data_IF_569797791215
#
_entry.id   IF_569797791215
#
_cell.length_a   1.000
_cell.length_b   1.000
_cell.length_c   1.000
_cell.angle_alpha   90.00
_cell.angle_beta   90.00
_cell.angle_gamma   90.00
#
_symmetry.space_group_name_H-M   'P 1'
#
loop_
_entity.id
_entity.type
_entity.pdbx_description
1 polymer ?
#
# COMPACT_ATOMS: atom_id res chain seq x y z
N UNK A 1 -9.41 7.19 -12.60
CA UNK A 1 -9.17 5.91 -12.84
C UNK A 1 -8.90 4.83 -11.60
N UNK A 2 -10.13 4.16 -10.67
CA UNK A 2 -9.80 3.59 -9.68
C UNK A 2 -8.54 2.31 -10.43
N UNK A 3 -7.58 1.85 -9.74
CA UNK A 3 -7.05 0.86 -10.14
C UNK A 3 -7.93 -0.11 -10.70
N UNK A 4 -8.41 -1.11 -11.61
CA UNK A 4 -8.87 -2.12 -11.85
C UNK A 4 -7.81 -3.02 -11.29
N UNK A 5 -8.06 -4.30 -10.59
CA UNK A 5 -6.98 -5.40 -10.25
C UNK A 5 -7.32 -6.50 -10.40
N UNK A 6 -6.68 -6.90 -11.64
CA UNK A 6 -6.75 -8.26 -12.52
C UNK A 6 -6.46 -9.58 -11.21
N UNK A 7 -5.71 -9.17 -9.98
CA UNK A 7 -5.41 -10.36 -8.98
C UNK A 7 -6.23 -10.01 -8.62
N UNK A 8 -7.52 -10.40 -7.78
CA UNK A 8 -8.76 -10.08 -7.41
C UNK A 8 -9.51 -10.69 -8.36
N UNK A 9 -9.79 -10.06 -9.74
CA UNK A 9 -10.57 -11.20 -10.63
C UNK A 9 -10.00 -12.75 -10.81
N UNK A 10 -8.39 -12.99 -10.90
CA UNK A 10 -8.06 -13.88 -10.64
C UNK A 10 -8.02 -14.87 -9.67
N UNK A 11 -8.79 -14.49 -8.20
CA UNK A 11 -8.94 -15.31 -7.38
C UNK A 11 -10.44 -15.81 -7.15
N UNK A 12 -11.30 -14.84 -7.75
CA UNK A 12 -12.62 -15.16 -7.85
C UNK A 12 -12.48 -16.25 -8.86
N UNK A 13 -11.94 -16.60 -10.02
CA UNK A 13 -12.06 -17.60 -11.00
C UNK A 13 -11.64 -19.01 -10.30
N UNK A 14 -10.38 -18.78 -9.48
CA UNK A 14 -9.91 -20.04 -8.35
C UNK A 14 -11.04 -20.37 -7.52
N UNK A 15 -11.42 -19.19 -7.00
CA UNK A 15 -12.75 -19.67 -6.16
C UNK A 15 -13.64 -20.49 -6.73
N UNK A 16 -13.82 -20.07 -7.81
CA UNK A 16 -14.95 -20.77 -8.85
C UNK A 16 -14.49 -22.38 -9.35
N UNK A 17 -13.57 -22.90 -9.12
CA UNK A 17 -13.00 -24.01 -9.83
C UNK A 17 -13.52 -24.98 -9.17
N UNK A 18 -12.96 -25.32 -7.35
CA UNK A 18 -13.59 -25.79 -6.48
C UNK A 18 -15.40 -26.55 -7.10
N UNK A 19 -15.91 -25.31 -7.05
CA UNK A 19 -17.47 -25.60 -7.40
C UNK A 19 -18.04 -26.56 -8.65
N UNK A 20 -16.98 -25.93 -9.66
CA UNK A 20 -17.71 -26.62 -11.13
C UNK A 20 -17.26 -28.06 -10.69
N UNK A 21 -15.93 -28.17 -9.96
CA UNK A 21 -15.29 -29.61 -10.30
C UNK A 21 -16.41 -30.74 -9.12
N UNK A 22 -17.23 -30.20 -7.89
CA UNK A 22 -17.73 -30.46 -7.43
C UNK A 22 -18.72 -30.77 -7.95
N UNK A 23 -19.81 -30.03 -8.84
CA UNK A 23 -20.62 -30.33 -9.69
C UNK A 23 -20.57 -31.35 -11.07
N UNK A 24 -19.61 -31.51 -11.40
CA UNK A 24 -18.82 -32.63 -12.19
C UNK A 24 -18.56 -33.66 -11.74
N UNK A 25 -18.83 -34.19 -10.59
CA UNK A 25 -18.58 -35.15 -10.59
C UNK A 25 -17.47 -35.14 -9.46
N UNK A 26 -16.83 -34.66 -9.52
CA UNK A 26 -15.10 -34.95 -9.13
C UNK A 26 -15.04 -34.74 -7.43
N UNK A 27 -16.08 -35.46 -6.63
CA UNK A 27 -16.54 -34.91 -5.05
C UNK A 27 -15.62 -35.71 -4.46
N UNK A 28 -15.05 -37.03 -4.84
CA UNK A 28 -13.84 -37.69 -4.10
C UNK A 28 -12.64 -36.72 -3.84
N UNK A 29 -12.54 -36.04 -4.72
CA UNK A 29 -11.25 -34.82 -4.54
C UNK A 29 -11.44 -33.49 -4.11
N UNK A 30 -12.54 -33.22 -4.03
CA UNK A 30 -13.51 -31.72 -4.39
C UNK A 30 -14.66 -31.93 -3.12
N UNK A 31 -14.75 -32.85 -2.12
CA UNK A 31 -15.81 -33.03 -1.20
C UNK A 31 -16.05 -31.52 -0.61
N UNK A 32 -15.05 -30.73 -0.32
CA UNK A 32 -15.30 -29.19 0.11
C UNK A 32 -15.54 -28.32 -0.98
N UNK A 33 -16.55 -28.63 -2.06
CA UNK A 33 -16.21 -27.33 -3.08
C UNK A 33 -16.96 -26.41 -3.20
N UNK A 34 -18.17 -26.87 -2.08
CA UNK A 34 -19.42 -25.60 -1.68
C UNK A 34 -18.23 -24.27 -0.87
N UNK A 35 -17.22 -24.55 -0.43
CA UNK A 35 -16.38 -23.76 -0.15
C UNK A 35 -16.20 -22.17 -1.07
N UNK A 36 -15.85 -22.73 -2.27
CA UNK A 36 -15.53 -21.63 -3.09
C UNK A 36 -16.58 -20.73 -3.02
N UNK A 37 -18.15 -20.83 -2.96
CA UNK A 37 -19.10 -20.39 -2.74
C UNK A 37 -18.79 -19.13 -1.77
N UNK A 38 -18.41 -19.27 -0.68
CA UNK A 38 -18.02 -18.79 0.38
C UNK A 38 -16.76 -17.36 0.00
N UNK A 39 -15.40 -18.25 -0.13
CA UNK A 39 -14.53 -17.54 -0.93
C UNK A 39 -15.08 -16.02 -1.56
N UNK A 40 -15.69 -16.85 -3.03
CA UNK A 40 -16.95 -16.04 -3.45
C UNK A 40 -17.56 -14.53 -2.64
N UNK A 41 -18.15 -15.05 -2.12
CA UNK A 41 -18.95 -14.05 -1.20
C UNK A 41 -18.44 -12.86 -0.47
N UNK A 42 -16.41 -13.23 0.41
CA UNK A 42 -15.96 -12.21 0.96
C UNK A 42 -15.07 -11.79 -0.59
N UNK A 43 -14.40 -11.83 -1.33
CA UNK A 43 -14.40 -11.36 -2.02
C UNK A 43 -15.18 -10.01 -2.70
N UNK A 44 -16.52 -10.80 -3.02
CA UNK A 44 -17.69 -9.65 -3.79
C UNK A 44 -18.06 -8.39 -2.43
N UNK A 45 -17.71 -9.14 -1.47
CA UNK A 45 -17.86 -7.90 -0.49
C UNK A 45 -16.85 -7.10 -0.38
N UNK A 46 -15.91 -7.52 -0.39
CA UNK A 46 -14.69 -6.60 -0.19
C UNK A 46 -14.53 -5.65 -1.48
N UNK A 47 -14.63 -6.29 -2.96
CA UNK A 47 -14.61 -5.10 -4.08
C UNK A 47 -15.82 -4.35 -3.87
N UNK A 48 -16.98 -4.57 -3.76
CA UNK A 48 -18.30 -3.89 -4.01
C UNK A 48 -17.89 -2.38 -2.52
N UNK A 49 -16.95 -3.13 -1.34
CA UNK A 49 -16.87 -1.99 -0.29
C UNK A 49 -16.04 -1.10 -0.84
N UNK A 50 -14.68 -1.77 -1.51
CA UNK A 50 -13.75 -1.00 -1.86
C UNK A 50 -13.98 0.20 -2.72
N UNK A 51 -15.29 -0.13 -4.05
CA UNK A 51 -15.31 0.82 -4.80
C UNK A 51 -16.28 1.60 -4.45
N UNK A 52 -17.32 1.44 -3.66
CA UNK A 52 -18.17 2.59 -2.84
C UNK A 52 -16.93 3.29 -1.93
N UNK A 53 -16.33 2.65 -0.92
CA UNK A 53 -15.64 3.77 0.24
C UNK A 53 -14.67 4.54 -0.94
N UNK A 54 -13.79 4.26 -2.17
CA UNK A 54 -13.00 4.80 -3.01
C UNK A 54 -14.08 6.11 -3.33
N UNK A 55 -15.16 5.81 -4.31
CA UNK A 55 -15.79 7.23 -4.91
C UNK A 55 -16.22 8.43 -3.50
N UNK A 56 -16.45 7.21 -2.28
CA UNK A 56 -17.25 8.24 -1.29
C UNK A 56 -15.91 9.27 -0.73
N UNK A 57 -14.77 8.81 -1.19
CA UNK A 57 -13.48 9.70 -0.51
C UNK A 57 -13.61 10.52 -1.98
N UNK A 58 -13.57 10.62 -2.84
CA UNK A 58 -13.46 11.08 -4.34
C UNK A 58 -14.35 12.21 -4.26
N UNK A 59 -15.77 12.00 -3.21
CA UNK A 59 -16.85 12.95 -3.69
C UNK A 59 -17.48 12.91 -4.89
N UNK A 60 -17.03 11.77 -5.54
CA UNK A 60 -18.01 11.29 -7.01
C UNK A 60 -19.42 10.12 -6.69
N UNK A 61 -19.36 10.10 -5.28
CA UNK A 61 -20.33 8.63 -5.41
C UNK A 61 -21.57 9.13 -5.40
N UNK A 62 -22.49 8.09 -6.76
CA UNK A 62 -23.40 8.08 -7.22
C UNK A 62 -24.64 6.80 -6.99
N UNK A 63 -25.59 6.94 -6.41
CA UNK A 63 -26.46 5.47 -6.26
C UNK A 63 -26.82 5.21 -7.58
N UNK A 64 -27.13 6.09 -8.60
CA UNK A 64 -27.20 5.73 -9.75
C UNK A 64 -26.59 5.02 -10.84
N UNK A 65 -25.32 5.72 -10.68
CA UNK A 65 -24.10 5.24 -11.94
C UNK A 65 -23.44 4.31 -11.30
N UNK A 66 -23.37 3.92 -10.00
CA UNK A 66 -22.91 2.98 -9.16
C UNK A 66 -24.22 1.11 -9.42
N UNK A 67 -25.90 1.67 -9.86
CA UNK A 67 -26.66 0.95 -10.06
C UNK A 67 -25.96 0.57 -11.84
N UNK A 68 -26.65 1.30 -12.56
CA UNK A 68 -25.76 1.75 -14.06
C UNK A 68 -24.78 0.54 -14.31
N UNK A 69 -23.72 0.49 -13.34
CA UNK A 69 -22.78 -0.19 -14.16
C UNK A 69 -22.72 -1.35 -13.69
N UNK A 70 -23.33 -1.73 -12.75
CA UNK A 70 -23.69 -3.13 -12.52
C UNK A 70 -24.77 -4.18 -13.29
N UNK A 71 -26.03 -2.99 -13.61
CA UNK A 71 -26.58 -3.41 -14.63
C UNK A 71 -26.26 -3.64 -15.24
N UNK A 72 -25.18 -2.77 -16.76
CA UNK A 72 -24.80 -3.16 -17.77
C UNK A 72 -23.22 -4.11 -17.74
N UNK A 73 -23.10 -4.58 -16.73
CA UNK A 73 -22.03 -5.78 -16.58
C UNK A 73 -22.65 -7.02 -16.22
N UNK A 74 -23.39 -6.95 -15.34
CA UNK A 74 -24.36 -8.32 -15.25
C UNK A 74 -25.58 -9.03 -15.80
N UNK A 75 -26.87 -7.62 -16.43
CA UNK A 75 -27.78 -8.22 -17.18
C UNK A 75 -27.39 -8.57 -18.53
N UNK A 76 -26.30 -8.42 -19.56
CA UNK A 76 -26.26 -8.82 -20.49
C UNK A 76 -26.26 -10.38 -20.70
N UNK A 77 -25.13 -10.85 -19.67
CA UNK A 77 -24.66 -12.16 -19.35
C UNK A 77 -25.74 -13.08 -18.56
N UNK A 78 -26.30 -12.36 -17.72
CA UNK A 78 -27.95 -13.01 -17.11
C UNK A 78 -28.74 -13.33 -18.51
N UNK A 79 -29.00 -12.50 -19.16
CA UNK A 79 -30.28 -12.48 -19.85
C UNK A 79 -30.04 -13.37 -21.57
N UNK A 80 -28.58 -13.45 -21.89
CA UNK A 80 -28.13 -14.41 -22.81
C UNK A 80 -28.12 -15.76 -22.03
N UNK A 81 -27.94 -16.01 -21.42
CA UNK A 81 -27.50 -17.66 -20.65
C UNK A 81 -29.30 -17.94 -19.98
N UNK A 82 -30.43 -17.08 -19.87
CA UNK A 82 -31.57 -17.38 -19.73
C UNK A 82 -31.80 -17.68 -20.91
N UNK A 83 -31.90 -16.79 -21.98
CA UNK A 83 -32.19 -17.08 -23.56
C UNK A 83 -31.98 -18.58 -23.72
N UNK A 84 -30.55 -18.54 -23.72
CA UNK A 84 -30.10 -20.06 -24.25
C UNK A 84 -30.91 -21.01 -23.66
N UNK A 85 -31.00 -20.98 -22.19
CA UNK A 85 -31.53 -22.24 -21.61
C UNK A 85 -32.95 -22.54 -22.21
N UNK A 86 -33.44 -20.83 -21.95
CA UNK A 86 -34.96 -21.30 -22.36
C UNK A 86 -35.15 -22.22 -23.54
N UNK A 87 -34.35 -21.84 -24.73
CA UNK A 87 -34.43 -22.49 -26.12
C UNK A 87 -34.42 -24.16 -25.37
N UNK A 88 -33.23 -24.81 -24.73
CA UNK A 88 -32.65 -25.72 -24.80
C UNK A 88 -33.91 -26.55 -23.53
N UNK A 89 -34.33 -25.64 -22.63
CA UNK A 89 -35.90 -26.20 -22.16
C UNK A 89 -37.01 -26.62 -22.62
N UNK A 90 -36.90 -25.38 -23.39
CA UNK A 90 -38.33 -26.23 -24.97
C UNK A 90 -38.54 -27.10 -25.50
N UNK A 91 -37.10 -27.53 -25.95
CA UNK A 91 -37.08 -29.02 -26.43
C UNK A 91 -36.50 -29.73 -25.67
N UNK A 92 -36.45 -29.72 -24.19
CA UNK A 92 -35.80 -30.76 -23.69
C UNK A 92 -37.15 -31.68 -22.14
N UNK A 93 -37.16 -30.28 -22.15
CA UNK A 93 -37.66 -30.35 -20.82
C UNK A 93 -39.78 -30.85 -20.63
N UNK A 94 -40.08 -31.92 -20.24
CA UNK A 94 -41.76 -32.26 -19.98
C UNK A 94 -42.28 -31.18 -19.79
N UNK A 95 -43.99 -30.79 -19.85
CA UNK A 95 -44.59 -29.57 -19.80
C UNK A 95 -44.51 -29.62 -18.30
N UNK A 96 -44.54 -30.13 -17.37
CA UNK A 96 -44.80 -29.85 -15.99
C UNK A 96 -42.86 -28.92 -15.13
N UNK A 97 -42.19 -29.71 -15.86
CA UNK A 97 -40.81 -29.07 -15.75
C UNK A 97 -40.82 -27.74 -16.51
N UNK A 98 -41.10 -27.71 -17.89
CA UNK A 98 -41.41 -26.79 -18.37
C UNK A 98 -42.36 -25.36 -17.60
N UNK A 99 -43.03 -25.37 -17.09
CA UNK A 99 -44.06 -24.92 -16.35
C UNK A 99 -42.64 -24.24 -14.81
N UNK A 100 -42.26 -24.90 -13.76
CA UNK A 100 -41.39 -24.82 -12.95
C UNK A 100 -40.08 -23.81 -13.64
N UNK A 101 -39.90 -24.32 -14.67
CA UNK A 101 -38.51 -23.81 -15.52
C UNK A 101 -38.91 -21.96 -15.82
N UNK A 102 -40.09 -21.92 -16.29
CA UNK A 102 -40.91 -20.59 -16.25
C UNK A 102 -40.59 -20.00 -14.88
N UNK A 103 -41.43 -20.48 -14.06
CA UNK A 103 -41.26 -19.84 -12.42
C UNK A 103 -39.94 -19.66 -11.84
N UNK A 104 -38.91 -20.46 -12.02
CA UNK A 104 -37.22 -20.25 -11.98
C UNK A 104 -37.10 -19.06 -13.11
N UNK A 105 -37.06 -18.32 -13.72
CA UNK A 105 -36.75 -17.68 -14.87
C UNK A 105 -37.48 -16.27 -14.35
N UNK A 106 -38.94 -16.26 -14.00
CA UNK A 106 -39.52 -15.08 -13.19
C UNK A 106 -38.82 -14.98 -11.73
N UNK A 107 -38.36 -15.56 -11.20
CA UNK A 107 -37.72 -15.41 -9.77
C UNK A 107 -36.60 -15.26 -10.09
N UNK A 108 -35.58 -15.70 -11.31
CA UNK A 108 -34.10 -14.83 -11.61
C UNK A 108 -34.34 -13.15 -11.71
N UNK A 109 -35.26 -13.12 -12.74
CA UNK A 109 -35.43 -11.48 -13.40
C UNK A 109 -35.92 -10.68 -12.20
N UNK A 110 -36.78 -11.38 -10.82
CA UNK A 110 -36.94 -10.79 -9.70
C UNK A 110 -35.57 -10.59 -8.89
N UNK A 111 -34.88 -11.15 -9.27
CA UNK A 111 -33.36 -11.13 -7.79
C UNK A 111 -33.86 -12.32 -6.88
N UNK A 112 -35.03 -12.95 -7.04
CA UNK A 112 -35.47 -13.69 -5.91
C UNK A 112 -35.15 -14.96 -5.69
N UNK A 113 -34.78 -15.80 -7.27
CA UNK A 113 -34.11 -17.29 -7.16
C UNK A 113 -33.84 -17.75 -5.99
N UNK A 114 -33.01 -17.44 -4.97
CA UNK A 114 -32.75 -17.96 -3.85
C UNK A 114 -33.90 -18.09 -3.19
N UNK A 115 -34.67 -17.54 -2.95
CA UNK A 115 -36.20 -17.25 -2.10
C UNK A 115 -37.26 -18.30 -2.65
N UNK A 116 -37.02 -18.36 -4.35
CA UNK A 116 -37.50 -19.40 -4.64
C UNK A 116 -37.27 -21.06 -4.25
N UNK A 117 -35.52 -20.75 -4.82
CA UNK A 117 -35.65 -22.33 -4.20
C UNK A 117 -35.77 -22.74 -2.71
N UNK A 118 -35.43 -22.00 -2.15
CA UNK A 118 -35.16 -22.40 -0.53
C UNK A 118 -36.85 -23.10 -0.16
N UNK A 119 -37.97 -21.87 -1.21
CA UNK A 119 -39.47 -22.07 -0.78
C UNK A 119 -40.02 -23.50 -1.42
N UNK A 120 -38.63 -24.27 -2.34
CA UNK A 120 -38.78 -25.28 -3.26
C UNK A 120 -38.54 -26.56 -3.01
N UNK A 121 -37.05 -26.19 -1.75
CA UNK A 121 -36.24 -27.47 -1.66
C UNK A 121 -36.83 -27.76 -0.18
N UNK A 122 -38.22 -28.74 -0.30
CA UNK A 122 -38.74 -29.50 0.84
C UNK A 122 -38.45 -30.86 1.18
N UNK A 123 -37.60 -31.36 0.56
CA UNK A 123 -36.92 -33.05 0.64
C UNK A 123 -37.44 -33.69 -0.35
N UNK A 124 -38.76 -33.85 -0.61
CA UNK A 124 -39.36 -34.41 -2.16
C UNK A 124 -38.85 -34.00 -3.78
N UNK A 125 -38.27 -32.58 -3.62
CA UNK A 125 -38.44 -32.10 -4.55
C UNK A 125 -36.25 -32.10 -5.14
N UNK A 126 -35.46 -32.56 -4.28
CA UNK A 126 -34.65 -32.17 -4.24
C UNK A 126 -33.62 -32.95 -5.74
N UNK A 127 -33.99 -33.91 -6.16
CA UNK A 127 -33.09 -34.41 -7.46
C UNK A 127 -33.69 -33.58 -8.26
N UNK A 128 -35.59 -32.78 -8.63
CA UNK A 128 -35.82 -32.00 -9.41
C UNK A 128 -34.44 -30.47 -9.40
N UNK A 129 -34.16 -30.02 -8.56
CA UNK A 129 -33.47 -29.37 -8.06
C UNK A 129 -32.38 -29.19 -8.67
N UNK A 130 -31.54 -30.02 -8.36
CA UNK A 130 -30.13 -30.63 -9.17
C UNK A 130 -29.77 -30.51 -10.69
N UNK A 131 -31.29 -30.49 -11.24
CA UNK A 131 -31.29 -30.51 -12.79
C UNK A 131 -31.71 -29.42 -13.52
N UNK A 132 -32.50 -28.66 -12.35
CA UNK A 132 -32.42 -27.41 -12.89
C UNK A 132 -31.37 -26.71 -13.31
N UNK A 133 -31.17 -25.96 -15.07
CA UNK A 133 -29.89 -26.30 -15.52
C UNK A 133 -29.75 -24.24 -14.75
N UNK A 134 -30.52 -23.60 -14.20
CA UNK A 134 -30.32 -22.24 -14.10
C UNK A 134 -30.50 -22.11 -12.41
N UNK A 135 -30.02 -23.60 -11.28
CA UNK A 135 -30.11 -24.00 -10.00
C UNK A 135 -29.08 -22.65 -9.25
N UNK A 136 -27.82 -22.73 -9.75
CA UNK A 136 -26.73 -21.55 -9.65
C UNK A 136 -27.20 -20.11 -9.26
N UNK A 137 -27.93 -19.81 -9.70
CA UNK A 137 -28.56 -18.04 -9.69
C UNK A 137 -28.73 -17.75 -8.67
N UNK A 138 -29.34 -19.02 -7.32
CA UNK A 138 -29.00 -18.20 -6.26
C UNK A 138 -28.22 -17.59 -5.69
N UNK A 139 -27.02 -18.12 -5.66
CA UNK A 139 -25.96 -16.99 -5.42
C UNK A 139 -25.99 -15.90 -5.92
N UNK A 140 -26.17 -15.72 -6.92
CA UNK A 140 -26.19 -14.17 -7.66
C UNK A 140 -27.41 -13.07 -6.91
N UNK A 141 -28.33 -14.01 -6.83
CA UNK A 141 -29.68 -13.22 -6.25
C UNK A 141 -29.46 -13.05 -4.79
N UNK A 142 -28.54 -13.50 -4.09
CA UNK A 142 -27.90 -12.94 -2.72
C UNK A 142 -27.23 -12.00 -2.92
N UNK A 143 -25.72 -12.01 -3.70
CA UNK A 143 -24.66 -11.00 -4.38
C UNK A 143 -25.42 -9.65 -4.73
N UNK A 144 -27.13 -10.12 -5.53
CA UNK A 144 -27.26 -8.96 -6.00
C UNK A 144 -28.40 -7.93 -4.98
N UNK A 145 -28.96 -9.07 -4.00
CA UNK A 145 -30.10 -8.33 -2.61
C UNK A 145 -28.52 -7.47 -1.91
N UNK A 146 -27.64 -8.07 -1.50
CA UNK A 146 -26.65 -7.42 -1.17
C UNK A 146 -26.03 -6.18 -1.77
N UNK A 147 -26.20 -5.93 -2.76
CA UNK A 147 -25.57 -4.82 -3.64
C UNK A 147 -26.30 -3.86 -3.58
N UNK A 148 -28.11 -3.87 -3.66
CA UNK A 148 -28.93 -3.21 -3.44
C UNK A 148 -28.81 -2.59 -2.17
N UNK A 149 -28.70 -3.29 -0.51
CA UNK A 149 -28.93 -3.14 0.55
C UNK A 149 -27.54 -1.72 0.98
N UNK A 150 -26.71 -2.46 0.53
CA UNK A 150 -25.12 -2.02 1.01
C UNK A 150 -24.71 -0.58 0.82
N UNK A 151 -25.17 -0.32 -0.45
CA UNK A 151 -24.88 1.05 -1.01
C UNK A 151 -25.51 2.00 -0.39
N UNK A 152 -27.00 1.83 -0.19
CA UNK A 152 -27.84 2.60 0.47
C UNK A 152 -27.38 2.82 2.12
N UNK A 153 -27.27 1.59 3.00
CA UNK A 153 -26.35 1.84 4.08
C UNK A 153 -25.37 2.95 3.85
N UNK A 154 -24.43 2.27 3.23
CA UNK A 154 -22.98 3.43 3.07
C UNK A 154 -23.46 4.85 2.60
N UNK A 155 -24.54 4.87 1.68
CA UNK A 155 -24.92 6.32 1.15
C UNK A 155 -25.25 7.26 2.82
N UNK A 156 -25.99 6.56 3.28
CA UNK A 156 -26.69 7.16 4.80
C UNK A 156 -25.67 7.64 5.78
N UNK A 157 -25.25 6.36 6.16
CA UNK A 157 -23.72 6.17 6.95
C UNK A 157 -22.64 7.68 6.79
N UNK A 158 -22.72 8.41 7.17
CA UNK A 158 -22.03 9.80 7.20
C UNK A 158 -20.10 9.12 6.48
N UNK A 159 -19.51 10.58 6.13
CA UNK A 159 -18.08 10.05 6.60
C UNK A 159 -17.23 9.54 8.00
N UNK A 160 -17.74 9.66 9.02
CA UNK A 160 -17.42 8.54 10.32
C UNK A 160 -17.66 7.07 9.85
N UNK A 161 -16.98 6.59 9.36
CA UNK A 161 -16.99 4.89 9.23
C UNK A 161 -16.80 4.00 10.28
N UNK A 162 -16.92 4.61 11.81
CA UNK A 162 -16.63 3.55 13.27
C UNK A 162 -18.19 3.50 13.26
N UNK A 163 -19.00 3.78 13.54
CA UNK A 163 -19.99 3.59 13.72
C UNK A 163 -20.71 2.27 12.72
N UNK A 164 -20.56 2.34 11.23
CA UNK A 164 -20.71 1.82 10.41
C UNK A 164 -20.02 0.28 10.44
N UNK A 165 -19.04 0.18 10.63
CA UNK A 165 -17.82 -0.63 10.74
C UNK A 165 -18.32 -1.88 12.22
N UNK A 166 -18.77 -0.61 13.22
CA UNK A 166 -19.94 -1.66 14.51
C UNK A 166 -20.87 -2.56 14.32
N UNK A 167 -21.75 -1.60 13.32
CA UNK A 167 -22.87 -2.50 13.17
C UNK A 167 -22.98 -3.16 12.09
N UNK A 168 -22.03 -3.08 11.14
CA UNK A 168 -22.06 -4.29 9.62
C UNK A 168 -20.96 -5.76 10.87
N UNK A 169 -20.01 -5.26 11.43
CA UNK A 169 -19.55 -6.73 12.55
C UNK A 169 -20.73 -7.39 13.13
N UNK A 170 -21.70 -6.41 13.70
CA UNK A 170 -22.78 -6.91 14.86
C UNK A 170 -23.76 -7.54 13.46
N UNK A 171 -24.13 -7.67 12.87
CA UNK A 171 -25.11 -7.63 11.74
C UNK A 171 -24.07 -9.02 10.90
N UNK A 172 -23.17 -9.58 10.92
CA UNK A 172 -22.17 -10.32 10.60
C UNK A 172 -22.22 -10.95 11.57
N UNK A 173 -21.99 -10.81 12.90
CA UNK A 173 -22.12 -11.78 14.00
C UNK A 173 -23.54 -13.03 13.86
N UNK A 174 -24.37 -11.80 13.68
CA UNK A 174 -26.37 -11.90 13.79
C UNK A 174 -26.55 -13.11 12.51
N UNK A 175 -25.44 -13.03 11.58
CA UNK A 175 -25.79 -13.76 10.71
C UNK A 175 -25.37 -14.94 10.35
N UNK A 176 -23.54 -14.99 11.39
CA UNK A 176 -23.33 -15.96 11.33
C UNK A 176 -23.81 -17.12 12.40
N UNK A 177 -24.13 -16.36 13.38
CA UNK A 177 -25.23 -17.15 14.42
C UNK A 177 -26.22 -17.93 14.33
N UNK A 178 -27.40 -17.03 13.10
CA UNK A 178 -28.16 -17.42 12.62
C UNK A 178 -27.58 -19.31 11.91
N UNK A 179 -26.53 -19.01 10.80
CA UNK A 179 -26.30 -20.11 9.79
C UNK A 179 -26.00 -20.88 11.02
N UNK A 180 -25.23 -20.85 11.68
CA UNK A 180 -24.60 -22.53 12.98
C UNK A 180 -25.78 -22.90 13.38
N UNK A 181 -27.01 -21.96 14.43
CA UNK A 181 -27.97 -22.41 14.79
C UNK A 181 -28.81 -23.15 14.24
N UNK A 182 -28.94 -22.57 12.42
CA UNK A 182 -29.66 -23.34 11.62
C UNK A 182 -29.38 -24.83 11.00
N UNK A 183 -27.72 -25.21 11.28
CA UNK A 183 -27.08 -25.86 10.81
C UNK A 183 -26.96 -27.35 11.75
N UNK A 184 -27.06 -26.56 12.86
CA UNK A 184 -27.21 -27.77 14.33
C UNK A 184 -28.41 -28.13 14.52
N UNK A 185 -29.17 -28.24 14.04
CA UNK A 185 -31.03 -28.51 14.16
C UNK A 185 -30.78 -29.94 13.77
N UNK A 186 -29.71 -30.14 12.09
CA UNK A 186 -29.65 -31.29 11.73
C UNK A 186 -29.38 -32.47 12.25
N UNK A 187 -28.22 -32.77 13.62
CA UNK A 187 -28.08 -33.31 13.95
C UNK A 187 -28.76 -34.20 14.61
N UNK A 188 -29.64 -33.99 14.95
CA UNK A 188 -30.68 -34.44 16.04
C UNK A 188 -31.90 -35.17 16.25
N UNK A 189 -32.15 -36.12 15.10
CA UNK A 189 -33.50 -36.75 15.29
C UNK A 189 -33.43 -38.33 14.06
N UNK A 190 -33.19 -39.27 14.95
CA UNK A 190 -33.50 -40.52 14.38
C UNK A 190 -35.37 -41.01 14.70
N UNK A 191 -36.05 -39.60 14.54
CA UNK A 191 -37.28 -39.89 14.98
C UNK A 191 -38.00 -38.44 14.24
N UNK A 192 -39.09 -38.86 13.24
CA UNK A 192 -40.20 -39.10 13.02
C UNK A 192 -40.98 -37.72 13.26
N UNK A 193 -40.68 -37.01 12.96
CA UNK A 193 -41.25 -35.23 13.39
C UNK A 193 -40.61 -34.40 12.31
N UNK A 194 -41.80 -34.44 11.31
CA UNK A 194 -41.72 -33.66 10.05
C UNK A 194 -41.70 -31.92 9.99
N UNK A 195 -42.76 -31.68 10.93
CA UNK A 195 -42.61 -30.36 10.95
C UNK A 195 -41.52 -28.82 11.20
N UNK A 196 -40.11 -29.14 11.54
CA UNK A 196 -39.48 -28.30 11.85
C UNK A 196 -38.49 -28.77 11.15
N UNK A 197 -38.11 -29.41 9.93
CA UNK A 197 -37.06 -29.99 9.06
C UNK A 197 -36.63 -28.65 8.29
N UNK A 198 -37.30 -27.78 8.16
CA UNK A 198 -37.43 -26.77 6.78
C UNK A 198 -36.49 -25.23 7.38
N UNK A 199 -35.40 -25.70 8.53
CA UNK A 199 -34.73 -24.81 9.08
C UNK A 199 -33.36 -24.40 8.83
N UNK A 200 -32.77 -25.75 8.00
CA UNK A 200 -31.50 -26.11 7.58
C UNK A 200 -31.09 -25.20 6.41
N UNK A 201 -32.27 -25.39 5.33
CA UNK A 201 -31.80 -24.73 3.72
C UNK A 201 -32.02 -23.39 3.79
N UNK A 202 -32.72 -22.73 5.05
CA UNK A 202 -33.15 -21.14 4.92
C UNK A 202 -31.56 -20.54 5.05
N UNK A 203 -30.48 -21.53 6.20
CA UNK A 203 -29.55 -20.86 6.31
C UNK A 203 -28.58 -20.82 4.97
N UNK A 204 -29.19 -21.77 4.15
CA UNK A 204 -28.09 -22.10 2.74
C UNK A 204 -28.60 -21.13 2.04
N UNK A 205 -29.67 -20.71 1.17
CA UNK A 205 -30.19 -19.76 0.64
C UNK A 205 -30.51 -18.48 0.92
N UNK A 206 -30.96 -17.73 1.97
CA UNK A 206 -31.56 -16.96 2.29
C UNK A 206 -29.95 -16.28 2.70
N UNK A 207 -30.19 -14.59 2.05
CA UNK A 207 -28.73 -13.53 2.80
C UNK A 207 -28.98 -13.59 4.08
N UNK A 208 -29.71 -13.52 4.99
CA UNK A 208 -30.01 -13.82 6.59
C UNK A 208 -28.74 -14.55 7.02
N UNK A 209 -28.50 -16.25 6.39
CA UNK A 209 -27.86 -16.79 6.65
C UNK A 209 -26.29 -16.84 6.20
N UNK A 210 -26.45 -16.04 5.30
CA UNK A 210 -25.12 -16.14 3.84
C UNK A 210 -25.05 -14.41 3.99
N UNK A 211 -25.28 -13.29 4.83
CA UNK A 211 -25.04 -12.16 4.95
C UNK A 211 -23.28 -12.25 5.35
N UNK A 212 -23.18 -12.93 6.41
CA UNK A 212 -21.82 -12.95 7.38
C UNK A 212 -20.27 -13.23 6.40
N UNK A 213 -20.41 -13.79 4.87
CA UNK A 213 -19.25 -13.81 3.91
C UNK A 213 -19.14 -12.58 3.29
N UNK A 214 -20.25 -11.85 2.57
CA UNK A 214 -20.04 -10.50 2.20
C UNK A 214 -19.86 -9.26 3.59
N UNK A 215 -20.49 -9.77 4.22
CA UNK A 215 -19.57 -8.31 5.52
C UNK A 215 -18.39 -8.47 5.98
N UNK A 216 -17.92 -9.92 6.09
CA UNK A 216 -16.45 -10.17 6.62
C UNK A 216 -15.49 -9.55 5.19
N UNK A 217 -16.12 -9.57 3.79
CA UNK A 217 -15.00 -9.10 3.21
C UNK A 217 -15.60 -7.36 2.98
N UNK A 218 -16.03 -6.80 3.27
CA UNK A 218 -16.77 -5.35 3.60
C UNK A 218 -16.16 -4.84 4.80
N UNK A 219 -15.85 -6.00 6.14
CA UNK A 219 -15.13 -5.73 6.97
C UNK A 219 -13.69 -5.63 6.57
N UNK A 220 -13.25 -6.34 5.43
CA UNK A 220 -11.61 -6.50 5.45
C UNK A 220 -11.05 -4.87 4.28
N UNK A 221 -12.13 -4.48 3.75
CA UNK A 221 -12.12 -3.36 3.03
C UNK A 221 -12.13 -2.13 3.72
N UNK A 222 -12.44 -2.08 4.76
CA UNK A 222 -12.34 -0.95 5.83
C UNK A 222 -10.84 -1.26 6.71
N UNK A 223 -10.77 -2.52 7.06
CA UNK A 223 -9.60 -3.33 7.95
C UNK A 223 -8.52 -2.36 6.86
N UNK A 224 -8.54 -2.98 5.93
CA UNK A 224 -7.16 -2.34 4.59
C UNK A 224 -7.10 -1.10 4.68
N UNK A 225 -8.28 -0.24 4.56
CA UNK A 225 -8.70 1.03 4.22
C UNK A 225 -7.94 2.12 5.33
N UNK A 226 -8.54 1.59 6.16
CA UNK A 226 -7.63 2.16 8.01
C UNK A 226 -6.53 2.03 8.03
N UNK A 227 -6.33 0.63 8.26
CA UNK A 227 -4.64 0.40 7.94
C UNK A 227 -3.63 1.02 6.70
N UNK A 228 -4.25 0.93 5.84
CA UNK A 228 -3.48 1.89 4.97
C UNK A 228 -3.40 3.16 5.26
N UNK A 229 -3.86 4.15 6.03
CA UNK A 229 -3.31 4.96 6.94
C UNK A 229 -2.51 4.95 7.85
N UNK A 230 -2.13 3.71 8.20
CA UNK A 230 -1.48 3.29 9.26
C UNK A 230 -0.23 2.46 9.06
N UNK A 231 -0.25 2.04 7.75
CA UNK A 231 0.17 0.83 7.10
C UNK A 231 1.87 1.52 7.14
N UNK A 232 2.39 2.03 8.24
CA UNK A 232 4.01 1.54 7.83
C UNK A 232 4.24 1.57 6.40
N UNK A 233 4.42 2.62 5.88
CA UNK A 233 6.06 3.41 5.72
C UNK A 233 6.71 3.30 6.52
N UNK A 234 7.25 2.10 6.62
CA UNK A 234 8.72 1.77 7.23
C UNK A 234 9.52 3.19 6.16
N UNK A 235 9.92 3.95 6.09
CA UNK A 235 10.51 4.98 5.96
C UNK A 235 12.07 4.66 6.07
N UNK A 236 12.35 4.20 7.41
CA UNK A 236 13.50 3.34 7.71
C UNK A 236 13.58 1.91 6.72
N UNK A 237 12.89 1.03 6.44
CA UNK A 237 13.52 -0.12 5.83
C UNK A 237 13.87 0.20 4.29
N UNK A 238 13.30 1.13 3.95
CA UNK A 238 13.29 1.46 1.95
C UNK A 238 15.06 2.76 2.28
N UNK A 239 14.69 3.41 3.21
CA UNK A 239 16.38 4.22 3.17
C UNK A 239 17.70 3.21 3.72
N UNK A 240 17.16 2.20 4.24
CA UNK A 240 18.36 1.81 5.19
C UNK A 240 19.04 0.41 4.61
N UNK A 241 18.08 -0.24 3.39
CA UNK A 241 18.32 -1.80 2.95
C UNK A 241 19.38 -1.21 1.96
N UNK A 242 19.03 -0.42 1.17
CA UNK A 242 20.32 -0.49 -0.12
C UNK A 242 21.90 -0.04 0.47
N UNK A 243 21.70 1.03 1.22
CA UNK A 243 22.89 1.49 1.88
C UNK A 243 24.05 0.64 3.06
N UNK A 244 22.98 -0.13 3.50
CA UNK A 244 23.77 -1.21 4.29
C UNK A 244 24.21 -2.42 3.73
N UNK A 245 23.63 -2.67 2.76
CA UNK A 245 24.06 -3.88 1.57
C UNK A 245 25.27 -3.48 1.35
N UNK A 246 25.44 -1.99 0.42
CA UNK A 246 26.94 -1.80 0.50
C UNK A 246 27.86 -1.78 1.46
N UNK A 247 27.29 -1.03 2.74
CA UNK A 247 28.86 -1.05 3.86
C UNK A 247 28.94 -2.55 4.19
N UNK A 248 28.08 -3.30 4.02
CA UNK A 248 28.56 -5.01 4.19
C UNK A 248 29.52 -5.45 3.38
N UNK A 249 29.58 -4.76 1.80
CA UNK A 249 30.06 -5.81 1.33
C UNK A 249 31.43 -5.20 0.68
N UNK A 250 31.74 -4.43 0.96
CA UNK A 250 33.21 -3.70 0.40
C UNK A 250 33.84 -2.30 1.12
N UNK A 251 34.77 -2.78 2.13
CA UNK A 251 35.42 -1.86 2.47
C UNK A 251 37.12 -1.18 1.38
N UNK A 252 37.19 -1.65 0.75
CA UNK A 252 38.00 -1.46 -0.60
C UNK A 252 37.55 -1.55 -2.18
N UNK A 253 38.19 -0.18 -3.21
CA UNK A 253 37.80 -0.46 -4.75
C UNK A 253 38.34 -1.35 -4.93
N UNK A 254 37.51 -2.16 -6.28
CA UNK A 254 38.42 -3.06 -7.19
C UNK A 254 39.22 -2.68 -7.59
N UNK A 255 40.58 -3.50 -7.91
CA UNK A 255 41.70 -3.51 -8.51
C UNK A 255 41.78 -2.80 -9.78
N UNK A 256 42.03 -1.65 -10.52
CA UNK A 256 41.50 -1.03 -11.99
C UNK A 256 41.89 -1.87 -13.07
N UNK A 257 41.52 -2.86 -12.96
CA UNK A 257 40.98 -3.58 -14.75
C UNK A 257 40.77 -3.18 -16.15
N UNK A 258 39.86 -2.17 -15.75
CA UNK A 258 39.05 -1.23 -16.88
C UNK A 258 39.36 0.31 -16.46
N UNK A 259 39.40 1.09 -17.33
CA UNK A 259 39.39 2.60 -17.60
C UNK A 259 38.20 3.31 -17.71
N UNK A 260 36.93 2.50 -16.97
CA UNK A 260 36.06 3.24 -16.79
C UNK A 260 35.10 3.49 -16.18
N UNK A 261 35.48 2.90 -14.66
CA UNK A 261 34.64 3.46 -13.61
C UNK A 261 35.22 4.73 -12.73
N UNK A 262 34.68 5.34 -12.20
CA UNK A 262 35.74 6.82 -11.20
C UNK A 262 35.18 6.40 -9.90
N UNK A 263 35.81 6.40 -9.02
CA UNK A 263 35.63 5.82 -7.59
C UNK A 263 35.33 7.32 -6.87
N UNK A 264 33.80 6.64 -6.08
CA UNK A 264 33.17 7.24 -5.27
C UNK A 264 33.23 7.51 -3.68
N UNK A 265 33.28 7.53 -2.96
CA UNK A 265 33.36 7.65 -1.61
C UNK A 265 32.24 8.42 -0.84
N UNK A 266 31.26 7.79 -0.73
CA UNK A 266 29.77 8.53 0.44
C UNK A 266 30.41 8.22 1.97
N UNK A 267 30.23 9.45 2.56
CA UNK A 267 30.52 9.01 3.77
C UNK A 267 29.42 10.13 4.87
N UNK A 268 29.25 9.48 6.19
CA UNK A 268 28.11 10.10 6.97
C UNK A 268 27.02 9.52 7.37
N UNK A 269 26.04 9.90 7.77
CA UNK A 269 24.90 8.92 8.59
C UNK A 269 23.98 8.79 8.17
N UNK A 270 22.67 9.03 8.92
CA UNK A 270 21.24 8.48 8.00
C UNK A 270 21.14 9.38 6.72
N UNK A 271 21.44 10.54 6.97
CA UNK A 271 21.54 11.51 5.82
C UNK A 271 22.32 11.48 4.82
N UNK A 272 23.74 10.48 4.68
CA UNK A 272 23.89 9.63 3.53
C UNK A 272 23.37 8.69 3.18
N UNK A 273 22.70 8.24 4.04
CA UNK A 273 21.45 7.48 3.28
C UNK A 273 20.69 7.46 2.52
N UNK A 274 20.19 8.80 2.83
CA UNK A 274 18.87 9.72 2.74
C UNK A 274 19.51 9.88 1.22
N UNK A 275 20.94 10.52 0.95
CA UNK A 275 21.52 10.97 -0.09
C UNK A 275 21.83 9.77 -1.19
N UNK A 276 22.22 8.73 -0.46
CA UNK A 276 22.50 7.18 -1.68
C UNK A 276 21.18 7.11 -2.05
N UNK A 277 19.90 7.42 -1.50
CA UNK A 277 19.07 6.96 -2.41
C UNK A 277 18.59 8.16 -3.74
N UNK A 278 19.22 8.96 -3.19
CA UNK A 278 18.96 10.19 -4.20
C UNK A 278 19.44 10.11 -5.66
N UNK A 279 21.17 9.42 -5.32
CA UNK A 279 21.64 8.74 -6.24
C UNK A 279 20.81 7.57 -7.31
N UNK A 280 20.40 6.38 -6.49
CA UNK A 280 20.53 5.52 -7.07
C UNK A 280 18.89 5.70 -7.74
N UNK A 281 17.97 6.28 -6.87
CA UNK A 281 16.28 6.46 -7.37
C UNK A 281 16.57 7.73 -8.45
N UNK A 282 17.24 8.58 -8.29
CA UNK A 282 17.04 9.38 -9.71
C UNK A 282 18.56 8.76 -10.93
N UNK A 283 19.01 7.72 -10.58
CA UNK A 283 20.12 7.28 -11.83
C UNK A 283 20.74 7.99 -11.83
N UNK A 284 21.66 8.67 -10.97
CA UNK A 284 22.50 9.50 -10.95
C UNK A 284 23.83 8.89 -10.45
N UNK A 285 25.00 8.91 -11.32
CA UNK A 285 26.39 8.34 -11.06
C UNK A 285 26.72 7.22 -11.45
N UNK A 286 25.89 6.75 -12.14
CA UNK A 286 26.19 5.15 -12.47
C UNK A 286 27.23 4.93 -12.80
N UNK A 287 28.20 5.33 -13.60
CA UNK A 287 29.53 5.19 -14.04
C UNK A 287 30.36 5.33 -12.58
N UNK A 288 30.03 5.51 -11.78
CA UNK A 288 30.70 5.83 -10.61
C UNK A 288 31.48 4.27 -9.68
N UNK A 289 32.04 3.50 -9.76
CA UNK A 289 32.00 2.38 -8.61
C UNK A 289 32.09 3.23 -6.99
N UNK A 290 31.00 2.94 -6.65
CA UNK A 290 30.38 3.59 -5.29
C UNK A 290 31.04 2.64 -3.83
N UNK A 291 31.46 3.35 -2.75
CA UNK A 291 31.66 2.82 -1.54
C UNK A 291 31.09 3.54 -0.45
N UNK A 292 30.30 2.77 0.89
CA UNK A 292 29.66 4.37 1.84
C UNK A 292 30.53 3.70 2.67
N UNK A 293 30.61 4.79 3.82
CA UNK A 293 31.38 4.70 5.02
C UNK A 293 30.38 5.85 6.02
N UNK A 294 29.52 4.95 6.71
CA UNK A 294 28.65 5.27 8.16
C UNK A 294 29.47 5.53 9.13
N UNK A 295 29.12 6.74 9.52
CA UNK A 295 28.93 7.52 11.29
C UNK A 295 27.64 7.61 11.81
N UNK A 296 27.93 7.13 12.73
CA UNK A 296 26.67 7.86 13.59
C UNK A 296 26.70 9.31 13.75
N UNK A 297 25.37 10.05 13.37
CA UNK A 297 25.17 11.05 13.77
C UNK A 297 25.86 11.85 14.79
N UNK A 298 25.38 11.43 15.91
CA UNK A 298 26.11 11.58 17.70
C UNK A 298 27.37 11.94 17.31
N UNK A 299 28.24 10.92 16.74
CA UNK A 299 29.92 10.93 16.64
C UNK A 299 30.31 12.68 15.74
N UNK A 300 29.41 12.18 14.52
CA UNK A 300 29.97 13.22 13.34
C UNK A 300 31.24 13.66 12.94
N UNK A 301 30.92 14.09 11.68
CA UNK A 301 32.29 13.68 10.91
C UNK A 301 33.59 15.19 11.52
N UNK A 302 34.64 14.71 12.58
CA UNK A 302 35.99 15.71 12.86
C UNK A 302 37.10 15.08 12.55
N UNK A 303 37.94 15.87 12.19
CA UNK A 303 39.19 15.70 12.61
C UNK A 303 40.21 17.27 12.73
N UNK A 304 40.56 17.08 13.94
CA UNK A 304 41.04 18.09 14.93
C UNK A 304 41.76 17.66 15.64
N UNK A 305 42.89 18.58 16.44
CA UNK A 305 43.92 18.51 17.69
C UNK A 305 42.90 18.25 18.81
N UNK A 306 41.56 19.39 18.86
CA UNK A 306 40.67 18.92 20.48
C UNK A 306 40.31 17.53 20.16
N UNK A 307 40.07 17.16 21.63
CA UNK A 307 39.13 15.39 21.90
C UNK A 307 37.71 15.97 21.43
N UNK A 308 37.37 15.29 20.70
CA UNK A 308 35.85 15.27 20.17
C UNK A 308 35.45 14.65 21.44
N UNK A 309 35.58 14.10 22.14
CA UNK A 309 34.61 13.54 23.80
C UNK A 309 34.04 14.85 24.14
N UNK A 310 34.56 15.93 24.29
CA UNK A 310 34.44 16.80 24.78
C UNK A 310 33.13 17.56 24.42
N UNK A 311 32.74 17.32 22.98
CA UNK A 311 31.36 17.92 22.44
C UNK A 311 30.37 16.44 22.08
N UNK A 312 30.56 15.56 22.55
CA UNK A 312 29.46 14.54 22.30
C UNK A 312 29.51 14.35 23.93
N UNK A 313 27.83 13.79 23.97
CA UNK A 313 27.58 13.44 24.89
C UNK A 313 27.91 12.30 25.42
N UNK A 314 27.92 12.11 26.74
CA UNK A 314 29.04 10.79 27.89
C UNK A 314 28.39 9.66 27.53
N UNK A 315 26.96 9.47 26.95
CA UNK A 315 26.37 8.96 26.87
C UNK A 315 26.60 7.80 25.57
N UNK A 316 27.12 8.93 24.78
CA UNK A 316 27.11 8.39 23.18
C UNK A 316 29.18 7.82 22.96
N UNK A 317 29.60 7.98 24.37
CA UNK A 317 30.94 7.81 24.16
C UNK A 317 31.46 6.52 23.49
N UNK A 318 30.75 5.52 24.11
CA UNK A 318 31.12 4.48 23.48
C UNK A 318 30.67 4.03 21.85
N UNK A 319 30.03 4.43 21.64
CA UNK A 319 29.44 4.34 20.06
C UNK A 319 30.25 5.08 19.22
N UNK A 320 30.71 6.01 19.80
CA UNK A 320 31.86 7.00 18.91
C UNK A 320 33.10 6.63 19.38
N UNK A 321 33.29 5.00 18.91
CA UNK A 321 34.94 4.70 19.05
C UNK A 321 34.99 4.40 17.93
N UNK A 322 36.07 3.49 17.81
CA UNK A 322 36.29 2.73 16.40
C UNK A 322 35.72 3.16 15.54
N UNK A 323 34.83 2.16 14.58
CA UNK A 323 34.51 2.63 12.75
C UNK A 323 33.59 3.28 12.90
N UNK A 324 32.81 4.08 13.98
CA UNK A 324 32.21 5.72 13.71
C UNK A 324 33.07 6.91 14.14
N UNK A 325 34.21 6.70 13.92
CA UNK A 325 35.20 8.00 13.88
C UNK A 325 35.83 8.13 11.93
N UNK A 326 35.56 9.09 11.22
CA UNK A 326 36.40 9.84 9.33
C UNK A 326 37.44 9.07 9.45
N UNK A 327 38.30 9.30 10.56
CA UNK A 327 39.58 8.49 10.71
C UNK A 327 40.23 7.16 9.63
N UNK A 328 38.97 6.55 10.15
CA UNK A 328 38.81 5.37 9.65
C UNK A 328 38.66 4.52 8.43
N UNK A 329 38.23 6.19 7.67
CA UNK A 329 37.35 6.10 6.22
C UNK A 329 38.68 6.87 5.30
N UNK A 330 39.88 7.09 6.30
CA UNK A 330 41.18 7.54 5.27
C UNK A 330 41.38 6.85 4.40
N UNK A 331 41.60 5.11 4.47
CA UNK A 331 42.37 4.52 3.89
C UNK A 331 41.34 4.34 1.96
N UNK A 332 40.36 4.33 2.54
CA UNK A 332 39.38 4.32 1.32
C UNK A 332 39.10 5.75 0.51
N UNK A 333 39.41 7.15 1.50
CA UNK A 333 39.26 8.13 0.88
C UNK A 333 40.34 8.41 -0.09
N UNK A 334 41.43 7.63 0.63
CA UNK A 334 43.05 7.48 -0.66
C UNK A 334 42.80 7.27 -1.95
N UNK A 335 41.50 6.49 -1.86
CA UNK A 335 41.46 5.63 -3.30
C UNK A 335 40.45 6.26 -3.98
N UNK A 336 39.45 7.69 -3.94
CA UNK A 336 38.41 7.67 -4.48
C UNK A 336 39.09 8.51 -4.59
N UNK A 337 37.76 8.98 -6.36
CA UNK A 337 38.33 10.21 -7.20
C UNK A 337 37.59 11.50 -6.61
N UNK A 338 35.85 10.67 -5.95
CA UNK A 338 35.14 11.82 -5.72
C UNK A 338 34.81 11.51 -3.96
N UNK A 339 34.56 12.61 -3.22
CA UNK A 339 34.86 12.29 -2.02
C UNK A 339 32.64 13.31 -1.72
N UNK A 340 31.71 12.46 -1.18
CA UNK A 340 30.84 13.43 -0.79
C UNK A 340 30.56 13.00 0.80
N UNK A 341 30.86 13.83 1.23
CA UNK A 341 30.29 13.82 3.03
C UNK A 341 28.91 14.57 3.03
N UNK A 342 28.03 13.86 3.65
CA UNK A 342 26.75 14.39 3.87
C UNK A 342 26.67 13.79 5.19
N UNK A 343 25.87 14.52 6.25
CA UNK A 343 25.50 14.53 7.56
C UNK A 343 24.04 15.02 8.44
N UNK A 344 23.81 15.09 9.57
CA UNK A 344 23.39 15.31 10.14
C UNK A 344 23.43 17.24 10.37
N UNK A 345 24.91 17.21 10.87
CA UNK A 345 25.62 18.48 11.10
C UNK A 345 25.18 19.34 12.29
N UNK A 346 25.91 19.19 13.48
CA UNK A 346 25.88 19.78 14.58
C UNK A 346 26.58 20.82 14.19
N UNK A 347 26.30 21.91 15.16
CA UNK A 347 27.48 23.37 15.12
C UNK A 347 28.27 23.60 15.32
N UNK A 348 28.95 22.20 16.33
CA UNK A 348 30.07 22.72 16.71
C UNK A 348 30.85 21.90 16.04
N UNK A 349 30.40 20.51 14.81
CA UNK A 349 31.47 19.70 14.02
C UNK A 349 30.99 20.57 12.88
N UNK A 350 29.89 21.48 12.07
CA UNK A 350 29.52 22.45 11.31
C UNK A 350 30.90 23.80 11.29
N UNK A 351 30.64 24.38 12.24
CA UNK A 351 31.79 24.82 12.71
C UNK A 351 34.02 24.54 12.60
N UNK A 352 33.75 23.80 12.56
CA UNK A 352 35.01 22.77 12.76
C UNK A 352 35.10 22.23 11.11
N UNK A 353 34.41 21.92 10.05
CA UNK A 353 34.47 21.27 9.19
C UNK A 353 35.59 21.79 7.95
N UNK A 354 35.71 23.27 8.16
CA UNK A 354 37.24 23.66 7.46
C UNK A 354 38.58 22.92 7.89
N UNK A 355 38.70 22.78 9.21
CA UNK A 355 39.89 22.13 9.61
C UNK A 355 39.61 20.53 9.23
N UNK A 356 38.85 19.82 9.29
CA UNK A 356 38.37 18.31 8.94
C UNK A 356 38.92 18.69 7.44
N UNK A 357 38.46 18.87 7.00
CA UNK A 357 38.63 18.95 5.40
C UNK A 357 39.87 19.72 4.96
N UNK A 358 40.86 19.97 5.48
CA UNK A 358 42.08 20.21 5.52
C UNK A 358 42.90 19.14 5.69
N UNK A 359 42.37 18.88 7.15
CA UNK A 359 43.00 17.37 7.61
C UNK A 359 42.72 16.51 6.78
N UNK A 360 42.04 16.27 5.67
CA UNK A 360 41.49 14.74 4.91
C UNK A 360 42.52 14.70 4.14
N UNK A 361 44.06 16.02 3.82
CA UNK A 361 44.93 15.52 2.95
C UNK A 361 44.57 15.33 1.26
N UNK A 362 43.76 15.84 0.88
CA UNK A 362 42.91 15.71 -0.17
C UNK A 362 43.84 15.49 -1.70
N UNK A 363 44.36 14.84 -2.69
CA UNK A 363 44.98 15.53 -3.38
C UNK A 363 44.40 16.46 -4.73
N UNK A 364 45.06 16.93 -5.59
CA UNK A 364 44.70 18.30 -6.19
C UNK A 364 43.79 17.65 -7.81
N UNK A 365 43.23 16.32 -8.25
CA UNK A 365 42.71 15.24 -8.63
C UNK A 365 41.54 15.01 -8.01
N UNK A 366 41.62 14.67 -6.37
CA UNK A 366 40.25 14.36 -5.45
C UNK A 366 39.43 15.98 -5.65
N UNK A 367 37.94 15.34 -5.81
CA UNK A 367 36.75 16.17 -5.77
C UNK A 367 36.08 16.31 -4.48
N UNK A 368 35.43 17.11 -3.93
CA UNK A 368 35.11 17.06 -2.49
C UNK A 368 33.69 17.67 -2.45
N UNK A 369 32.80 17.10 -1.95
CA UNK A 369 31.03 17.68 -1.56
C UNK A 369 30.98 17.40 -0.72
N UNK A 370 30.34 18.90 0.03
CA UNK A 370 30.09 18.49 1.57
C UNK A 370 28.59 18.98 0.98
N UNK A 371 27.59 17.80 1.66
CA UNK A 371 26.04 17.95 1.61
C UNK A 371 25.44 18.24 2.99
N UNK A 372 25.05 19.39 2.41
CA UNK A 372 23.71 20.73 3.75
C UNK A 372 23.17 19.76 4.52
N UNK A 373 22.55 20.03 5.39
CA UNK A 373 21.85 19.52 6.59
C UNK A 373 20.04 19.58 6.07
N UNK A 374 19.39 18.35 5.57
CA UNK A 374 18.29 18.44 5.11
C UNK A 374 17.50 18.29 6.06
N UNK A 375 16.23 19.18 6.07
CA UNK A 375 15.00 19.28 7.19
C UNK A 375 13.65 20.24 6.62
N UNK A 376 12.89 19.43 6.11
CA UNK A 376 12.06 20.45 5.36
C UNK A 376 10.92 21.08 6.27
N UNK A 377 10.63 20.76 8.04
CA UNK A 377 10.11 21.18 8.87
C UNK A 377 9.13 20.31 9.32
N UNK A 378 8.40 19.50 10.27
CA UNK A 378 7.63 18.82 10.74
C UNK A 378 6.53 18.85 9.92
N UNK A 379 6.32 17.51 9.07
CA UNK A 379 5.51 16.84 8.08
C UNK A 379 4.87 16.14 8.81
N UNK A 380 3.38 15.68 9.15
CA UNK A 380 2.23 14.99 9.76
C UNK A 380 1.35 14.11 8.34
N UNK A 381 1.83 13.65 7.25
CA UNK A 381 1.01 12.77 6.28
C UNK A 381 -0.50 12.75 6.22
N UNK A 382 -0.33 12.72 7.59
CA UNK A 382 -1.87 11.71 7.58
C UNK A 382 -3.21 13.41 7.75
N UNK A 383 -2.53 14.47 7.25
CA UNK A 383 -3.67 15.45 7.80
C UNK A 383 -3.72 15.57 5.92
N UNK A 384 -3.02 15.21 5.41
CA UNK A 384 -3.69 15.43 3.64
C UNK A 384 -3.85 13.81 3.12
N UNK A 385 -4.24 12.94 3.68
CA UNK A 385 -4.33 11.73 3.08
C UNK A 385 -5.70 11.98 2.08
N UNK A 386 -6.54 12.85 2.54
CA UNK A 386 -7.90 13.17 1.69
C UNK A 386 -8.67 14.36 1.07
N UNK A 387 -7.19 14.97 1.12
CA UNK A 387 -7.45 16.15 0.20
C UNK A 387 -6.53 16.19 -1.23
N UNK A 388 -7.48 16.73 -1.98
CA UNK A 388 -6.75 16.95 -3.15
C UNK A 388 -5.52 17.73 -3.75
N UNK A 389 -5.16 17.08 -4.86
CA UNK A 389 -3.98 17.65 -5.29
C UNK A 389 -3.47 18.84 -5.62
N UNK A 390 -4.44 19.89 -5.80
CA UNK A 390 -4.82 20.59 -5.48
C UNK A 390 -4.18 21.43 -4.56
N UNK A 391 -4.88 21.02 -3.45
CA UNK A 391 -4.96 21.62 -2.56
C UNK A 391 -3.14 20.83 -1.78
N UNK A 392 -2.91 20.06 -2.04
CA UNK A 392 -1.54 19.52 -1.58
C UNK A 392 -0.63 20.05 -2.08
N UNK A 393 -0.35 20.65 -3.46
CA UNK A 393 0.02 21.86 -3.79
C UNK A 393 0.54 23.12 -3.46
N UNK A 394 -0.33 23.34 -2.60
CA UNK A 394 -0.18 24.82 -2.10
C UNK A 394 0.22 24.12 -0.56
N UNK A 395 0.65 23.24 0.12
CA UNK A 395 0.94 23.27 1.42
C UNK A 395 2.80 23.32 1.27
N UNK A 396 2.87 24.40 2.18
CA UNK A 396 4.63 24.36 2.53
C UNK A 396 5.02 24.66 4.19
N UNK A 397 6.32 24.36 4.14
CA UNK A 397 6.40 24.40 5.81
C UNK A 397 7.73 25.20 5.86
N UNK A 398 8.40 25.87 6.83
CA UNK A 398 8.82 25.94 7.47
C UNK A 398 9.89 24.79 7.83
N UNK A 399 11.17 25.21 7.50
CA UNK A 399 12.30 24.61 7.77
C UNK A 399 12.46 24.81 9.59
N UNK A 400 13.18 23.87 10.74
CA UNK A 400 13.36 24.04 11.65
C UNK A 400 14.76 25.34 11.44
N UNK A 401 14.23 26.34 12.92
CA UNK A 401 15.37 27.12 12.84
C UNK A 401 17.02 26.57 12.76
N UNK A 402 16.92 25.82 13.93
CA UNK A 402 18.52 24.94 14.06
C UNK A 402 19.02 24.51 12.45
N UNK A 403 18.41 24.07 11.67
CA UNK A 403 18.97 23.47 10.27
C UNK A 403 19.28 24.74 9.70
N UNK A 404 18.48 25.69 9.47
CA UNK A 404 18.83 27.01 8.87
C UNK A 404 19.89 27.66 9.34
N UNK A 405 20.62 27.71 10.91
CA UNK A 405 21.52 28.17 11.34
C UNK A 405 22.55 27.62 11.12
N UNK A 406 22.61 26.09 11.15
CA UNK A 406 23.55 24.99 10.70
C UNK A 406 23.94 25.49 8.96
N UNK A 407 22.83 25.23 8.16
CA UNK A 407 23.36 25.31 7.23
C UNK A 407 24.14 26.85 6.22
N UNK A 408 23.49 28.01 7.37
CA UNK A 408 23.73 29.10 6.83
C UNK A 408 25.46 29.15 7.45
N UNK A 409 25.48 28.82 8.83
CA UNK A 409 27.00 28.21 9.29
C UNK A 409 28.25 27.72 8.23
N UNK A 410 28.01 26.34 7.50
CA UNK A 410 28.38 25.95 6.36
C UNK A 410 28.74 26.75 5.30
N UNK A 411 27.64 27.23 4.82
CA UNK A 411 27.91 28.39 3.58
C UNK A 411 28.57 29.80 3.68
N UNK A 412 28.61 29.84 5.08
CA UNK A 412 30.11 30.73 5.76
C UNK A 412 31.12 29.94 5.81
N UNK A 413 31.23 29.13 6.26
CA UNK A 413 32.85 28.52 6.58
C UNK A 413 33.58 27.75 5.41
N UNK A 414 32.28 27.24 4.28
CA UNK A 414 32.61 26.02 3.51
C UNK A 414 32.87 26.85 1.96
N UNK A 415 33.83 26.44 1.21
CA UNK A 415 33.55 27.14 -0.34
C UNK A 415 32.57 26.86 -1.06
N UNK A 416 31.83 28.01 -1.43
CA UNK A 416 30.74 27.38 -2.35
C UNK A 416 30.71 26.63 -3.58
N UNK A 417 31.78 26.18 -4.30
CA UNK A 417 32.21 24.90 -5.36
C UNK A 417 32.22 23.90 -4.49
N UNK A 418 32.30 23.56 -3.38
CA UNK A 418 31.75 22.10 -2.96
C UNK A 418 30.86 22.31 -2.14
N UNK A 419 29.99 23.02 -1.82
CA UNK A 419 28.88 23.21 -0.75
C UNK A 419 27.83 23.00 -1.26
N UNK A 420 26.90 21.96 -0.72
CA UNK A 420 25.39 22.00 -1.81
C UNK A 420 24.11 22.50 -0.55
N UNK A 421 24.08 23.73 -0.41
CA UNK A 421 22.48 23.51 0.22
C UNK A 421 21.68 23.43 -0.21
N UNK A 422 20.58 22.15 0.10
CA UNK A 422 19.68 21.52 -0.37
C UNK A 422 18.79 22.46 -0.35
N UNK A 423 18.94 22.56 1.21
CA UNK A 423 17.45 23.65 1.52
C UNK A 423 17.33 25.19 0.64
N UNK A 424 18.26 25.53 0.28
CA UNK A 424 18.00 26.58 -0.60
C UNK A 424 17.65 26.72 -1.80
N UNK A 425 18.15 25.09 -2.09
CA UNK A 425 17.80 24.62 -3.70
C UNK A 425 16.26 24.46 -3.49
N UNK A 426 15.64 24.31 -2.76
CA UNK A 426 14.19 22.96 -2.66
C UNK A 426 13.49 24.68 -2.40
N UNK A 427 13.54 24.89 -1.00
CA UNK A 427 12.85 26.40 -0.57
C UNK A 427 12.74 27.54 -0.84
N UNK A 428 12.17 27.53 -1.87
CA UNK A 428 12.11 28.83 -3.02
C UNK A 428 11.18 29.67 -2.82
N UNK A 429 9.62 29.40 -1.66
CA UNK A 429 8.97 30.53 -1.21
C UNK A 429 9.31 32.02 -0.34
N UNK A 430 8.29 32.69 -0.44
CA UNK A 430 8.76 33.98 0.06
C UNK A 430 8.91 33.28 1.81
N UNK A 431 9.50 34.12 2.57
CA UNK A 431 10.05 33.40 3.91
C UNK A 431 10.75 32.47 3.57
N UNK A 432 11.39 31.54 2.72
CA UNK A 432 12.41 30.64 3.16
C UNK A 432 11.90 29.42 2.92
N UNK A 433 9.84 29.15 3.27
CA UNK A 433 9.36 27.86 3.32
C UNK A 433 9.41 26.53 2.19
N UNK A 434 9.74 26.09 2.74
CA UNK A 434 9.75 24.43 2.16
C UNK A 434 8.51 24.11 1.19
N UNK A 435 8.58 23.53 -0.04
CA UNK A 435 7.04 22.52 -0.43
C UNK A 435 6.98 21.32 0.66
N UNK A 436 5.80 20.95 0.32
CA UNK A 436 5.43 19.52 1.36
C UNK A 436 5.19 18.45 0.23
N UNK A 437 5.10 18.72 -1.12
CA UNK A 437 4.99 17.87 -2.05
C UNK A 437 5.75 17.95 -3.75
N UNK A 438 5.87 17.38 -4.27
CA UNK A 438 6.89 17.62 -5.44
C UNK A 438 5.64 18.23 -6.90
N UNK A 439 5.51 18.70 -7.35
CA UNK A 439 5.26 18.95 -8.63
C UNK A 439 3.43 18.05 -8.94
N UNK A 440 3.99 16.82 -8.86
CA UNK A 440 2.76 15.55 -9.45
C UNK A 440 2.14 15.18 -7.81
N UNK A 441 1.95 15.70 -6.77
CA UNK A 441 1.09 16.27 -5.83
C UNK A 441 1.64 15.23 -4.85
N UNK A 442 2.54 14.29 -5.17
CA UNK A 442 3.60 13.34 -3.83
C UNK A 442 4.10 13.78 -2.82
N UNK A 443 4.08 13.57 -1.63
CA UNK A 443 4.82 13.91 -0.88
C UNK A 443 6.22 13.91 -0.28
N UNK A 444 6.99 15.05 -0.05
CA UNK A 444 8.44 15.18 0.03
C UNK A 444 9.17 14.17 1.01
N UNK A 445 8.64 14.61 2.35
CA UNK A 445 8.79 13.34 3.43
C UNK A 445 8.15 13.38 4.27
N UNK A 446 8.03 11.46 4.92
CA UNK A 446 7.42 11.69 5.90
C UNK A 446 7.47 12.18 7.37
N UNK A 447 8.43 12.50 7.92
CA UNK A 447 8.67 13.26 9.06
C UNK A 447 9.30 14.50 8.70
N UNK A 448 9.87 14.88 7.83
CA UNK A 448 10.17 16.16 7.52
C UNK A 448 11.86 15.76 7.43
N UNK A 449 12.48 15.12 7.65
CA UNK A 449 13.77 14.23 7.89
C UNK A 449 14.79 13.53 6.55
N UNK A 450 13.76 12.25 6.17
CA UNK A 450 13.92 11.45 5.62
C UNK A 450 12.98 11.71 4.25
N UNK A 451 13.62 11.57 3.11
CA UNK A 451 12.85 11.64 1.70
C UNK A 451 12.36 10.14 1.63
N UNK A 452 11.10 10.44 0.67
CA UNK A 452 10.70 9.21 -0.16
C UNK A 452 11.13 8.97 -1.12
N UNK A 453 10.67 8.10 -1.74
CA UNK A 453 11.42 7.96 -3.57
C UNK A 453 11.37 8.65 -4.47
N UNK A 454 9.98 9.06 -4.52
CA UNK A 454 10.06 10.07 -5.75
C UNK A 454 10.74 11.47 -5.22
N UNK A 455 10.60 11.98 -4.20
CA UNK A 455 11.61 12.67 -3.72
C UNK A 455 12.39 13.02 -3.85
N UNK A 456 13.55 11.68 -3.49
CA UNK A 456 15.05 11.01 -4.01
C UNK A 456 15.13 11.50 -5.40
N UNK A 457 14.07 11.53 -6.21
CA UNK A 457 14.06 11.82 -7.43
C UNK A 457 13.87 12.97 -7.79
N UNK A 458 13.11 13.99 -7.42
CA UNK A 458 13.14 15.19 -7.76
C UNK A 458 14.01 15.98 -7.16
N UNK A 459 14.18 16.17 -6.17
CA UNK A 459 15.72 16.12 -5.04
C UNK A 459 16.97 16.29 -6.03
N UNK A 460 16.97 15.26 -6.62
CA UNK A 460 18.01 14.53 -7.23
C UNK A 460 18.49 15.34 -8.82
N UNK A 461 17.33 15.14 -9.51
CA UNK A 461 17.23 16.42 -10.69
C UNK A 461 17.45 17.69 -10.49
N UNK A 462 17.03 17.93 -9.25
CA UNK A 462 17.60 19.55 -8.78
C UNK A 462 19.30 19.87 -8.36
N UNK A 463 19.40 18.80 -7.52
CA UNK A 463 20.88 19.36 -7.14
C UNK A 463 21.56 18.83 -8.39
N UNK A 464 21.58 17.94 -9.06
CA UNK A 464 22.81 17.26 -10.17
C UNK A 464 22.57 18.22 -11.30
N UNK A 465 21.59 19.43 -11.15
CA UNK A 465 21.17 20.17 -12.44
C UNK A 465 22.05 21.15 -12.11
N UNK A 466 22.14 21.64 -10.86
CA UNK A 466 23.10 22.80 -10.58
C UNK A 466 24.43 22.95 -9.69
N UNK A 467 25.14 24.22 -9.82
CA UNK A 467 26.34 24.14 -9.60
C UNK A 467 26.16 23.69 -7.63
N UNK A 468 27.11 23.08 -6.88
CA UNK A 468 28.78 22.53 -7.59
C UNK A 468 28.43 20.99 -8.48
N UNK A 469 27.52 20.15 -7.81
CA UNK A 469 27.10 19.08 -8.60
C UNK A 469 26.98 18.50 -9.92
N UNK A 470 26.41 19.53 -10.53
CA UNK A 470 26.29 19.40 -11.85
C UNK A 470 27.89 18.96 -13.08
N UNK A 471 28.78 18.98 -11.53
CA UNK A 471 29.83 18.81 -12.47
C UNK A 471 30.37 17.28 -12.71
N UNK A 472 29.77 16.31 -12.05
CA UNK A 472 29.47 14.61 -11.66
C UNK A 472 28.82 14.68 -12.66
#
# INVERSE_FOLDING_TARGET
MSFYRDEIDGLRAVAVIPVILYHAGCTSYFAGGYIGVDIFFVISGYLITSVIENEREQEIFSLVHFYERRCRRILPALYFILFVSSIFAYYWMLPDQLKEFGQTLISIVALSSNIFFWWKDDGYFTQLTELNPCVHTWSLAVEEQFYFIFPLICYFSGKKNRCLIILLIFLALISFFLAQWGGNFQSTSNHQFHMFSQHSWASFYLPIGRAWELLLGSFAAFYLRLNRSVSKIRSWGYVERAFNVLRQNKNTFSIRTSTTNKRLILIGDSFAQDFYNIIIEGKHLTNYEMRVFFIHGRCQMYIGPEDRKQFINAIDHQICTNRNDIKYALPVIRQADVIILSGKWFEWSAKRLPMTLKLLNLTKKQQIFVIGRKHFGNVNPKLYVNKSTEYRLKQYQYPSIDVIKVNSLLEKTIDKSIFVNILKMICTGYNRTCPLFTRDGKLISYDGRYLTKYDAIYVGNIIFKNKPLNKL
#
